data_IF_487536987324
#
_entry.id   IF_487536987324
#
_cell.length_a   1.000
_cell.length_b   1.000
_cell.length_c   1.000
_cell.angle_alpha   90.00
_cell.angle_beta   90.00
_cell.angle_gamma   90.00
#
_symmetry.space_group_name_H-M   'P 1'
#
loop_
_entity.id
_entity.type
_entity.pdbx_description
1 polymer ?
#
# COMPACT_ATOMS: atom_id res chain seq x y z
N UNK A 1 -7.32 20.61 23.26
CA UNK A 1 -8.30 19.09 23.12
C UNK A 1 -7.86 18.06 23.86
N UNK A 2 -8.45 17.60 24.49
CA UNK A 2 -7.82 16.21 25.81
C UNK A 2 -7.39 15.03 24.49
N UNK A 3 -6.85 14.20 24.46
CA UNK A 3 -6.86 13.20 23.73
C UNK A 3 -7.69 12.12 24.30
N UNK A 4 -8.71 11.04 23.25
CA UNK A 4 -9.20 10.35 23.57
C UNK A 4 -8.41 9.46 23.25
N UNK A 5 -8.76 8.18 23.89
CA UNK A 5 -7.38 6.49 23.46
C UNK A 5 -8.42 5.71 22.99
N UNK A 6 -8.84 5.21 21.73
CA UNK A 6 -9.33 4.03 21.53
C UNK A 6 -8.30 2.81 20.77
N UNK A 7 -9.00 1.61 21.47
CA UNK A 7 -8.61 0.47 21.21
C UNK A 7 -8.96 -0.52 20.38
N UNK A 8 -8.44 -1.03 19.33
CA UNK A 8 -8.80 -2.05 17.71
C UNK A 8 -8.16 -2.99 17.97
N UNK A 9 -8.73 -4.51 17.84
CA UNK A 9 -7.74 -5.72 17.65
C UNK A 9 -7.75 -5.82 16.07
N UNK A 10 -6.32 -5.64 15.89
CA UNK A 10 -5.63 -6.17 14.39
C UNK A 10 -5.42 -7.43 14.14
N UNK A 11 -5.77 -7.70 12.80
CA UNK A 11 -5.09 -8.96 12.54
C UNK A 11 -3.94 -9.41 12.69
N UNK A 12 -2.62 -10.29 12.62
CA UNK A 12 -1.40 -10.53 12.93
C UNK A 12 -1.18 -9.69 11.43
N UNK A 13 -1.26 -10.19 10.64
CA UNK A 13 -0.87 -10.22 9.27
C UNK A 13 -0.98 -8.64 8.94
N UNK A 14 -1.99 -7.90 8.71
CA UNK A 14 -2.39 -6.32 8.87
C UNK A 14 -1.21 -5.63 9.73
N UNK A 15 -1.37 -6.24 10.91
CA UNK A 15 -0.61 -5.40 11.96
C UNK A 15 1.06 -5.00 11.46
N UNK A 16 1.46 -6.48 10.59
CA UNK A 16 2.85 -6.77 10.10
C UNK A 16 2.98 -5.57 8.91
N UNK A 17 2.62 -5.83 8.03
CA UNK A 17 1.99 -5.20 7.18
C UNK A 17 2.27 -3.42 7.20
N UNK A 18 1.45 -2.87 8.12
CA UNK A 18 1.41 -2.03 8.39
C UNK A 18 2.47 -1.46 9.12
N UNK A 19 3.62 -2.10 10.09
CA UNK A 19 4.27 -1.81 10.51
C UNK A 19 5.99 -2.00 9.91
N UNK A 20 5.89 -2.72 8.62
CA UNK A 20 6.69 -2.91 7.76
C UNK A 20 6.24 -1.36 6.60
N UNK A 21 5.31 -1.07 6.23
CA UNK A 21 5.39 0.22 5.65
C UNK A 21 4.81 1.48 6.53
N UNK A 22 5.08 1.25 7.93
CA UNK A 22 5.15 2.60 8.84
C UNK A 22 6.90 2.81 8.29
N UNK A 23 7.60 2.10 8.77
CA UNK A 23 8.95 1.90 8.93
C UNK A 23 9.52 2.42 7.29
N UNK A 24 9.13 2.00 6.33
CA UNK A 24 9.96 2.60 5.05
C UNK A 24 9.20 3.98 4.80
N UNK A 25 7.96 4.54 5.72
CA UNK A 25 8.01 5.81 5.33
C UNK A 25 8.47 6.61 6.76
N UNK A 26 9.35 6.33 7.25
CA UNK A 26 9.66 6.92 8.23
C UNK A 26 9.04 7.77 9.61
N UNK A 27 7.98 6.83 9.66
CA UNK A 27 7.12 7.12 10.93
C UNK A 27 7.79 6.41 12.13
N UNK A 28 7.57 7.62 12.97
CA UNK A 28 8.81 7.33 14.71
C UNK A 28 7.65 6.40 15.44
N UNK A 29 6.26 6.24 14.90
CA UNK A 29 5.99 5.07 16.07
C UNK A 29 4.99 4.37 15.03
N UNK A 30 3.42 3.28 15.52
CA UNK A 30 2.93 2.98 15.76
C UNK A 30 1.48 3.55 15.56
N UNK A 31 1.41 4.52 16.02
CA UNK A 31 0.46 5.23 16.76
C UNK A 31 0.30 6.89 15.57
N UNK A 32 1.51 7.00 15.32
CA UNK A 32 2.17 8.41 14.12
C UNK A 32 1.55 7.66 12.73
N UNK A 33 1.86 6.61 12.96
CA UNK A 33 1.46 5.86 11.39
C UNK A 33 -0.12 6.06 10.91
N UNK A 34 -1.17 5.29 11.94
CA UNK A 34 -2.21 5.42 12.10
C UNK A 34 -2.74 6.69 12.25
N UNK A 35 -2.27 7.67 12.81
CA UNK A 35 -2.52 9.24 12.65
C UNK A 35 -2.58 9.86 11.35
N UNK A 36 -1.15 9.42 10.78
CA UNK A 36 -0.91 9.42 9.75
C UNK A 36 -2.38 9.30 8.27
N UNK A 37 -2.32 8.21 8.38
CA UNK A 37 -3.14 7.22 7.65
C UNK A 37 -4.68 8.12 7.77
N UNK A 38 -5.24 8.37 8.71
CA UNK A 38 -6.56 9.02 8.83
C UNK A 38 -6.80 10.80 8.40
N UNK A 39 -5.28 11.24 8.68
CA UNK A 39 -5.07 11.93 7.83
C UNK A 39 -4.26 12.62 6.56
N UNK A 40 -4.27 11.55 6.32
CA UNK A 40 -4.00 11.56 4.49
C UNK A 40 -5.56 11.17 3.94
N UNK A 41 -6.26 10.37 4.32
CA UNK A 41 -7.60 9.92 3.85
C UNK A 41 -8.67 10.87 4.11
N UNK A 42 -8.64 11.89 5.20
CA UNK A 42 -9.23 13.38 5.31
C UNK A 42 -9.14 14.46 4.31
N UNK A 43 -7.40 14.50 4.22
CA UNK A 43 -6.46 15.19 3.08
C UNK A 43 -7.63 14.65 1.38
N UNK A 44 -7.24 13.66 1.55
CA UNK A 44 -7.45 13.51 -0.26
C UNK A 44 -8.94 13.25 -0.50
N UNK A 45 -9.74 13.02 0.89
CA UNK A 45 -11.15 12.79 0.27
C UNK A 45 -11.33 11.74 -0.90
N UNK A 46 -10.84 10.70 -1.17
CA UNK A 46 -10.89 10.28 -2.48
C UNK A 46 -11.81 8.86 -1.98
N UNK A 47 -12.79 8.46 -2.91
CA UNK A 47 -13.18 7.05 -3.01
C UNK A 47 -12.34 6.46 -2.78
N UNK A 48 -12.43 5.93 -1.36
CA UNK A 48 -11.76 4.50 -1.16
C UNK A 48 -12.95 3.52 -0.95
N UNK A 49 -13.64 3.12 -2.11
CA UNK A 49 -14.57 1.81 -2.65
C UNK A 49 -13.87 0.99 -2.78
N UNK A 50 -12.90 1.07 -3.30
CA UNK A 50 -12.13 -0.34 -3.87
C UNK A 50 -11.97 -1.58 -2.58
N UNK A 51 -12.07 -0.74 -0.84
CA UNK A 51 -11.97 -1.58 0.45
C UNK A 51 -13.13 -1.31 1.11
N UNK A 52 -14.40 -0.55 0.87
CA UNK A 52 -15.31 -1.22 1.82
C UNK A 52 -16.06 -2.44 1.47
N UNK A 53 -16.01 -2.80 0.50
CA UNK A 53 -16.58 -4.28 0.29
C UNK A 53 -15.80 -5.35 1.46
N UNK A 54 -14.65 -5.00 1.69
CA UNK A 54 -13.47 -6.08 2.57
C UNK A 54 -14.34 -6.01 3.71
N UNK A 55 -14.62 -4.89 4.18
CA UNK A 55 -14.86 -4.83 5.67
C UNK A 55 -16.68 -5.17 5.76
N UNK A 56 -17.06 -5.81 5.13
CA UNK A 56 -18.13 -6.83 4.70
C UNK A 56 -18.15 -8.27 4.61
N UNK A 57 -16.63 -8.61 4.21
CA UNK A 57 -16.77 -10.01 4.02
C UNK A 57 -16.59 -10.70 5.24
N UNK A 58 -16.78 -12.31 5.04
CA UNK A 58 -16.59 -13.24 6.44
C UNK A 58 -15.29 -12.57 6.85
N UNK A 59 -14.56 -13.30 8.28
CA UNK A 59 -13.56 -12.52 8.57
C UNK A 59 -12.25 -13.36 8.11
N UNK A 60 -12.53 -14.71 7.55
CA UNK A 60 -11.50 -15.63 7.26
C UNK A 60 -11.15 -15.55 5.77
N UNK A 61 -12.14 -15.19 5.00
CA UNK A 61 -11.81 -14.05 3.75
C UNK A 61 -11.03 -12.46 4.24
N UNK A 62 -11.46 -11.57 5.41
CA UNK A 62 -10.56 -10.67 5.35
C UNK A 62 -9.13 -11.13 6.01
N UNK A 63 -8.90 -12.17 6.71
CA UNK A 63 -7.52 -12.69 6.90
C UNK A 63 -6.88 -13.26 5.83
N UNK A 64 -7.54 -13.85 4.71
CA UNK A 64 -6.99 -13.97 3.30
C UNK A 64 -6.12 -12.61 2.71
N UNK A 65 -7.07 -11.94 2.71
CA UNK A 65 -6.73 -10.39 1.79
C UNK A 65 -5.67 -10.11 2.59
N UNK A 66 -5.88 -9.71 4.25
CA UNK A 66 -4.62 -9.50 4.77
C UNK A 66 -3.34 -9.87 5.06
N UNK A 67 -2.94 -11.52 5.02
CA UNK A 67 -2.27 -12.27 4.50
C UNK A 67 -1.40 -11.75 3.00
N UNK A 68 -2.23 -11.59 1.55
CA UNK A 68 -1.89 -11.33 0.44
C UNK A 68 -1.31 -9.61 0.56
N UNK A 69 -2.01 -8.82 1.19
CA UNK A 69 -1.57 -7.63 1.50
C UNK A 69 -0.03 -7.48 1.97
N UNK A 70 0.08 -8.38 3.15
CA UNK A 70 1.53 -8.67 3.50
C UNK A 70 2.97 -9.21 2.45
N UNK A 71 2.34 -9.79 2.12
CA UNK A 71 3.02 -10.59 0.62
C UNK A 71 3.81 -9.77 -0.67
N UNK A 72 2.42 -9.15 -0.54
CA UNK A 72 2.83 -7.28 -1.24
C UNK A 72 3.38 -6.47 -0.95
N UNK A 73 3.47 -5.94 0.52
CA UNK A 73 4.35 -5.10 1.40
C UNK A 73 5.62 -6.04 1.27
N UNK A 74 6.19 -6.87 1.32
CA UNK A 74 7.20 -7.40 1.73
C UNK A 74 7.88 -7.22 0.44
N UNK A 75 7.51 -7.51 -0.68
CA UNK A 75 7.63 -7.52 -1.91
C UNK A 75 7.80 -6.11 -2.04
N UNK A 76 7.81 -4.68 -1.62
CA UNK A 76 7.92 -3.83 -2.02
C UNK A 76 6.59 -2.99 -2.96
N UNK A 77 5.56 -4.40 -3.52
CA UNK A 77 4.57 -4.02 -4.58
C UNK A 77 3.36 -3.20 -4.15
N UNK A 78 3.04 -2.08 -4.27
CA UNK A 78 2.20 -1.19 -4.34
C UNK A 78 1.44 -1.39 -5.61
N UNK A 79 -0.30 -1.49 -5.46
CA UNK A 79 -1.02 -1.43 -6.51
C UNK A 79 -0.76 -0.08 -7.48
N UNK A 80 -0.28 1.18 -7.12
CA UNK A 80 -0.16 2.20 -7.76
C UNK A 80 1.33 2.09 -8.56
N UNK A 81 2.08 1.30 -7.81
CA UNK A 81 3.33 0.80 -8.70
C UNK A 81 3.16 0.22 -10.18
N UNK A 82 2.20 -1.10 -9.58
CA UNK A 82 1.84 -1.74 -10.66
C UNK A 82 0.40 -1.19 -12.02
N UNK A 83 -0.20 -0.23 -11.39
CA UNK A 83 -1.01 0.93 -12.38
C UNK A 83 0.30 1.37 -12.74
N UNK A 84 1.32 2.21 -12.22
CA UNK A 84 2.27 2.65 -13.25
C UNK A 84 2.91 1.79 -13.91
N UNK A 85 3.36 0.89 -13.64
CA UNK A 85 4.45 0.13 -14.80
C UNK A 85 3.28 -0.45 -15.73
N UNK A 86 2.02 -0.80 -15.16
CA UNK A 86 1.12 -0.81 -17.06
C UNK A 86 0.49 0.19 -17.62
N UNK A 87 0.78 1.05 -16.92
CA UNK A 87 0.43 2.83 -17.86
C UNK A 87 1.62 3.14 -18.55
N UNK A 88 2.76 2.50 -18.03
CA UNK A 88 4.35 3.15 -18.97
C UNK A 88 4.55 1.97 -19.90
N UNK A 89 4.32 0.57 -19.56
CA UNK A 89 4.11 -0.64 -20.47
C UNK A 89 3.11 -0.25 -21.77
N UNK A 90 2.44 0.30 -21.79
CA UNK A 90 0.86 0.56 -22.78
C UNK A 90 0.98 1.55 -22.96
N UNK A 91 2.00 3.21 -22.16
CA UNK A 91 2.20 4.18 -23.26
C UNK A 91 3.59 3.87 -24.02
N UNK A 92 4.47 3.25 -24.04
CA UNK A 92 5.50 2.35 -24.62
C UNK A 92 5.10 1.92 -25.40
N UNK A 93 4.03 0.92 -25.62
CA UNK A 93 3.41 0.34 -27.19
C UNK A 93 2.64 1.01 -28.27
N UNK A 94 1.99 2.29 -27.40
CA UNK A 94 1.47 3.13 -28.41
C UNK A 94 2.09 4.28 -29.17
N UNK A 95 3.28 4.81 -28.75
CA UNK A 95 3.59 6.17 -29.22
C UNK A 95 5.26 5.71 -29.54
N UNK A 96 5.74 4.55 -29.77
CA UNK A 96 6.84 4.78 -30.65
C UNK A 96 8.34 4.74 -30.23
N UNK A 97 8.25 5.49 -28.90
CA UNK A 97 9.24 6.81 -28.41
C UNK A 97 9.32 6.41 -27.22
N UNK A 98 9.34 5.00 -26.37
CA UNK A 98 9.54 3.74 -25.28
C UNK A 98 11.21 3.69 -25.18
N UNK A 99 11.58 3.98 -24.06
CA UNK A 99 13.23 3.33 -23.64
C UNK A 99 12.58 1.55 -23.38
N UNK A 100 13.50 1.06 -24.03
CA UNK A 100 12.74 -0.42 -24.20
C UNK A 100 13.53 -0.86 -22.82
N UNK A 101 12.84 -1.93 -22.13
CA UNK A 101 12.47 -2.28 -20.93
C UNK A 101 14.37 -3.00 -20.47
N UNK A 102 15.00 -3.48 -21.63
CA UNK A 102 16.51 -3.52 -20.94
C UNK A 102 17.23 -2.70 -20.68
N UNK A 103 16.85 -1.16 -20.96
CA UNK A 103 17.34 0.15 -20.71
C UNK A 103 17.21 0.51 -19.06
N UNK A 104 16.51 -0.28 -18.37
CA UNK A 104 15.70 0.11 -17.40
C UNK A 104 16.53 -0.86 -16.10
N UNK A 105 17.24 -2.25 -16.60
CA UNK A 105 17.73 -2.69 -15.67
C UNK A 105 19.35 -2.65 -15.07
N UNK A 106 19.56 -1.63 -15.87
CA UNK A 106 20.81 -1.73 -15.34
C UNK A 106 21.53 -0.40 -13.89
N UNK A 107 21.59 -0.80 -13.32
CA UNK A 107 22.68 -0.59 -12.09
C UNK A 107 22.10 -1.40 -10.77
N UNK A 108 22.23 -2.46 -10.56
CA UNK A 108 22.37 -3.42 -9.64
C UNK A 108 23.55 -4.28 -9.40
N UNK A 109 24.64 -3.41 -9.60
CA UNK A 109 26.20 -3.62 -9.46
C UNK A 109 27.15 -2.68 -9.05
N UNK A 110 26.85 -2.62 -7.72
CA UNK A 110 28.42 -1.99 -6.94
C UNK A 110 27.93 -1.85 -5.26
#
# INVERSE_FOLDING_TARGET
MASHTRSTKLPACLAEAAELRARALGYPSWNAYIKGLIRYDLLVQGDHTITLPWARCALDVQDQIDAKLLVLTEKGKGERGQLLKRIIKKVDVHAGHGVPASALEENEER
#
